data_IF_008463649678
#
_entry.id   IF_008463649678
#
_cell.length_a   1.000
_cell.length_b   1.000
_cell.length_c   1.000
_cell.angle_alpha   90.00
_cell.angle_beta   90.00
_cell.angle_gamma   90.00
#
_symmetry.space_group_name_H-M   'P 1'
#
loop_
_entity.id
_entity.type
_entity.pdbx_description
1 polymer ?
#
# COMPACT_ATOMS: atom_id res chain seq x y z
N UNK A 1 -23.67 7.73 -5.41
CA UNK A 1 -22.79 8.11 -4.37
C UNK A 1 -21.64 7.08 -4.63
N UNK A 2 -20.68 8.26 -4.74
CA UNK A 2 -19.17 7.24 -5.36
C UNK A 2 -18.93 6.50 -4.11
N UNK A 3 -18.22 4.95 -5.25
CA UNK A 3 -17.46 3.91 -4.34
C UNK A 3 -16.19 4.25 -3.51
N UNK A 4 -15.33 5.15 -3.78
CA UNK A 4 -14.80 5.58 -3.47
C UNK A 4 -14.70 6.45 -1.83
N UNK A 5 -15.85 7.44 -2.05
CA UNK A 5 -16.37 7.65 -0.66
C UNK A 5 -16.38 6.92 0.26
N UNK A 6 -17.26 5.40 -0.01
CA UNK A 6 -18.06 4.79 0.50
C UNK A 6 -16.19 3.92 1.49
N UNK A 7 -15.40 3.42 0.22
CA UNK A 7 -14.39 2.65 0.84
C UNK A 7 -13.79 3.97 1.78
N UNK A 8 -13.47 5.12 1.57
CA UNK A 8 -12.84 6.22 2.51
C UNK A 8 -13.35 6.18 3.56
N UNK A 9 -14.93 6.03 3.93
CA UNK A 9 -15.45 6.10 4.76
C UNK A 9 -15.66 4.65 6.01
N UNK A 10 -15.65 3.60 4.99
CA UNK A 10 -15.01 2.45 5.67
C UNK A 10 -13.99 1.96 6.35
N UNK A 11 -12.70 2.99 5.17
CA UNK A 11 -11.34 2.71 6.03
C UNK A 11 -11.06 3.51 7.19
N UNK A 12 -12.16 4.82 7.29
CA UNK A 12 -11.75 5.94 8.38
C UNK A 12 -12.26 5.58 9.85
N UNK A 13 -13.66 4.15 9.71
CA UNK A 13 -13.91 3.53 10.86
C UNK A 13 -13.36 2.65 10.86
N UNK A 14 -12.44 1.95 10.38
CA UNK A 14 -11.57 1.05 10.61
C UNK A 14 -10.58 1.54 11.44
N UNK A 15 -9.70 2.97 11.16
CA UNK A 15 -8.65 3.40 11.22
C UNK A 15 -8.88 3.73 12.58
N UNK A 16 -9.89 4.76 12.98
CA UNK A 16 -10.65 4.82 14.53
C UNK A 16 -10.80 3.77 15.02
N UNK A 17 -11.31 2.72 14.88
CA UNK A 17 -11.60 1.64 16.03
C UNK A 17 -10.27 0.96 16.23
N UNK A 18 -9.51 0.61 15.24
CA UNK A 18 -7.72 0.46 15.40
C UNK A 18 -6.54 1.53 16.11
N UNK A 19 -7.26 2.56 15.90
CA UNK A 19 -6.38 3.36 16.94
C UNK A 19 -6.09 3.51 18.32
N UNK A 20 -7.39 2.87 18.83
CA UNK A 20 -7.25 3.00 20.15
C UNK A 20 -6.79 1.34 20.47
N UNK A 21 -6.39 0.40 19.85
CA UNK A 21 -5.94 -0.84 20.19
C UNK A 21 -4.29 -0.68 19.74
N UNK A 22 -4.07 -0.13 18.54
CA UNK A 22 -2.89 -0.46 17.55
C UNK A 22 -3.18 0.91 16.69
N UNK A 23 -2.10 0.93 16.65
CA UNK A 23 -1.06 1.90 15.76
C UNK A 23 -1.26 1.61 14.66
N UNK A 24 -1.15 2.56 13.23
CA UNK A 24 -0.93 1.91 12.06
C UNK A 24 0.89 1.85 12.02
N UNK A 25 0.73 0.87 11.25
CA UNK A 25 2.59 0.44 11.31
C UNK A 25 3.47 1.20 10.46
N UNK A 26 3.15 2.09 9.26
CA UNK A 26 3.89 3.12 9.01
C UNK A 26 4.00 4.22 9.45
N UNK A 27 5.00 5.42 10.40
CA UNK A 27 5.25 6.70 10.63
C UNK A 27 6.54 6.95 9.47
N UNK A 28 5.30 8.29 8.79
CA UNK A 28 6.59 9.10 8.59
C UNK A 28 7.64 9.45 8.97
N UNK A 29 8.73 10.16 8.25
CA UNK A 29 9.54 10.77 9.43
C UNK A 29 9.75 12.25 9.99
N UNK A 30 8.09 12.65 9.70
CA UNK A 30 7.66 13.73 10.27
C UNK A 30 6.95 13.50 11.61
N UNK A 31 6.85 12.14 11.78
CA UNK A 31 6.16 11.49 12.85
C UNK A 31 4.47 11.47 12.62
N UNK A 32 3.94 12.00 10.68
CA UNK A 32 2.57 11.57 10.59
C UNK A 32 2.46 10.29 10.38
N UNK A 33 1.64 9.90 10.14
CA UNK A 33 0.71 8.12 9.59
C UNK A 33 -0.33 7.99 8.45
N UNK A 34 0.23 8.29 7.62
CA UNK A 34 0.20 8.94 6.10
C UNK A 34 -0.99 7.34 5.81
N UNK A 35 -1.64 8.08 5.14
CA UNK A 35 -3.01 6.82 4.86
C UNK A 35 -3.67 7.20 3.60
N UNK A 36 -3.32 6.41 2.61
CA UNK A 36 -3.93 6.11 1.54
C UNK A 36 -4.86 5.37 0.96
N UNK A 37 -6.11 5.52 0.44
CA UNK A 37 -7.23 4.41 0.44
C UNK A 37 -7.01 4.10 -1.46
N UNK A 38 -6.79 3.00 -1.44
CA UNK A 38 -7.34 2.13 -3.03
C UNK A 38 -8.19 1.53 -3.14
N UNK A 39 -8.70 1.65 -4.23
CA UNK A 39 -10.17 0.44 -4.79
C UNK A 39 -8.96 -0.93 -5.22
N UNK A 40 -9.87 -2.15 -5.21
CA UNK A 40 -9.39 -3.45 -5.90
C UNK A 40 -8.65 -3.27 -7.64
N UNK A 41 -9.57 -2.53 -8.12
CA UNK A 41 -9.58 -1.55 -9.59
C UNK A 41 -8.47 -0.73 -9.60
N UNK A 42 -8.26 0.44 -8.89
CA UNK A 42 -6.93 1.16 -8.76
C UNK A 42 -5.67 0.48 -9.49
N UNK A 43 -5.06 0.83 -10.28
CA UNK A 43 -3.75 0.61 -10.70
C UNK A 43 -2.54 0.93 -9.54
N UNK A 44 -1.72 0.01 -9.34
CA UNK A 44 -0.44 -0.14 -8.63
C UNK A 44 0.10 1.27 -8.74
N UNK A 45 0.41 1.58 -10.09
CA UNK A 45 1.41 2.67 -10.18
C UNK A 45 0.50 4.20 -10.20
N UNK A 46 -0.76 3.99 -9.91
CA UNK A 46 -1.45 5.12 -9.23
C UNK A 46 -1.58 5.55 -8.14
N UNK A 47 -1.60 4.02 -7.63
CA UNK A 47 -1.42 4.16 -6.09
C UNK A 47 0.00 4.58 -5.47
N UNK A 48 0.93 4.48 -6.16
CA UNK A 48 2.69 4.34 -5.97
C UNK A 48 2.63 5.86 -6.32
N UNK A 49 2.34 6.58 -7.15
CA UNK A 49 2.47 8.51 -7.35
C UNK A 49 1.37 8.75 -6.24
N UNK A 50 0.62 8.02 -5.72
CA UNK A 50 -0.14 8.94 -4.55
C UNK A 50 0.30 8.93 -2.93
N UNK A 51 1.03 7.86 -3.06
CA UNK A 51 2.39 7.53 -1.80
C UNK A 51 3.70 8.21 -2.02
N UNK A 52 4.25 8.59 -3.21
CA UNK A 52 4.62 9.64 -3.64
C UNK A 52 4.91 10.51 -2.72
N UNK A 53 3.54 11.41 -3.24
CA UNK A 53 3.43 12.58 -2.59
C UNK A 53 3.30 12.80 -0.96
N UNK A 54 3.02 11.72 -0.19
CA UNK A 54 3.59 11.75 1.22
C UNK A 54 4.92 11.42 1.85
N UNK A 55 5.82 11.77 0.79
CA UNK A 55 7.22 11.41 1.30
C UNK A 55 7.45 9.99 0.85
N UNK A 56 6.85 8.87 -0.20
CA UNK A 56 6.92 8.02 -0.52
C UNK A 56 6.76 6.82 0.75
N UNK A 57 5.83 7.00 2.03
CA UNK A 57 5.85 6.23 2.94
C UNK A 57 4.38 6.10 3.32
N UNK A 58 3.77 5.13 3.11
CA UNK A 58 2.05 5.01 3.59
C UNK A 58 1.57 3.86 3.91
N UNK A 59 0.64 3.60 4.82
CA UNK A 59 -0.61 2.82 5.11
C UNK A 59 -1.51 2.88 4.28
N UNK A 60 -1.30 1.92 3.06
CA UNK A 60 -2.38 1.91 1.93
C UNK A 60 -3.22 0.58 2.43
N UNK A 61 -4.49 1.04 2.50
CA UNK A 61 -5.56 0.25 2.45
C UNK A 61 -6.75 0.37 1.22
N UNK A 62 -6.51 -1.06 1.45
CA UNK A 62 -6.92 -1.36 -0.44
C UNK A 62 -8.69 -2.28 0.19
N UNK A 63 -9.77 -0.72 -0.68
CA UNK A 63 -11.15 -1.20 0.08
C UNK A 63 -11.82 -2.47 -0.81
N UNK A 64 -11.97 -3.69 -0.47
CA UNK A 64 -12.59 -4.80 -1.12
C UNK A 64 -14.13 -4.62 -0.72
N UNK A 65 -15.14 -5.36 -1.41
CA UNK A 65 -16.64 -5.33 -1.22
C UNK A 65 -16.73 -5.36 0.57
N UNK A 66 -15.96 -6.39 0.79
CA UNK A 66 -16.45 -7.15 2.53
C UNK A 66 -15.56 -7.07 2.83
N UNK A 67 -14.25 -6.60 2.49
CA UNK A 67 -12.99 -6.85 3.53
C UNK A 67 -12.21 -5.80 3.31
N UNK A 68 -10.92 -5.19 4.28
CA UNK A 68 -10.41 -4.40 3.75
C UNK A 68 -8.88 -5.14 4.20
N UNK A 69 -7.53 -4.81 3.03
CA UNK A 69 -6.09 -4.86 3.16
C UNK A 69 -5.74 -3.77 4.02
N UNK A 70 -4.61 -4.01 4.52
CA UNK A 70 -3.55 -3.16 4.88
C UNK A 70 -2.70 -3.11 4.13
N UNK A 71 -1.86 -2.62 3.74
CA UNK A 71 -0.25 -2.75 3.33
C UNK A 71 0.61 -1.84 3.85
N UNK A 72 1.82 -2.27 4.15
CA UNK A 72 2.77 -0.99 4.70
C UNK A 72 3.16 -0.80 3.10
N UNK A 73 3.41 0.53 2.93
CA UNK A 73 4.16 1.46 1.65
C UNK A 73 5.63 1.75 1.79
N UNK A 74 6.63 1.59 1.42
CA UNK A 74 7.65 2.23 1.69
C UNK A 74 8.48 2.31 0.87
N UNK A 75 8.65 3.77 -0.05
CA UNK A 75 9.95 4.11 -0.95
C UNK A 75 11.32 4.11 -0.28
N UNK A 76 12.48 3.56 -1.38
CA UNK A 76 13.64 3.55 -0.67
C UNK A 76 14.54 2.68 0.21
N UNK A 77 15.42 2.64 0.37
CA UNK A 77 16.60 1.80 1.40
C UNK A 77 16.55 1.57 2.82
N UNK A 78 15.20 1.80 3.10
CA UNK A 78 14.72 1.48 4.25
C UNK A 78 14.26 0.10 4.17
N UNK A 79 13.54 -0.74 2.62
CA UNK A 79 13.35 -1.80 2.24
C UNK A 79 14.42 -2.83 2.89
N UNK A 80 13.94 -3.90 3.79
CA UNK A 80 15.06 -4.62 4.19
C UNK A 80 15.42 -5.43 3.14
N UNK A 81 16.96 -5.16 2.69
CA UNK A 81 17.96 -5.48 1.79
C UNK A 81 17.97 -6.85 1.28
N UNK A 82 17.14 -7.54 1.85
CA UNK A 82 16.83 -9.11 1.20
C UNK A 82 15.85 -9.20 0.90
N UNK A 83 15.04 -8.67 0.95
CA UNK A 83 13.36 -8.97 0.02
C UNK A 83 13.36 -9.43 -1.55
N UNK A 84 13.15 -10.46 -2.12
CA UNK A 84 13.28 -10.58 -3.18
C UNK A 84 12.94 -9.62 -4.08
N UNK A 85 13.41 -8.74 -5.54
CA UNK A 85 13.17 -7.38 -6.10
C UNK A 85 12.06 -8.45 -7.43
N UNK A 86 10.39 -7.81 -7.55
CA UNK A 86 9.94 -8.34 -8.39
C UNK A 86 9.07 -7.20 -9.64
N UNK A 87 9.72 -7.45 -10.41
CA UNK A 87 9.18 -6.51 -11.45
C UNK A 87 7.81 -6.79 -11.70
N UNK A 88 7.29 -5.48 -11.55
CA UNK A 88 5.36 -5.22 -11.74
C UNK A 88 5.41 -4.69 -12.59
N UNK A 89 4.07 -5.03 -13.57
CA UNK A 89 3.73 -4.53 -14.64
C UNK A 89 3.05 -2.80 -14.50
N UNK A 90 3.28 -1.63 -14.89
CA UNK A 90 2.58 -0.94 -15.25
C UNK A 90 0.39 -1.12 -14.82
N UNK A 91 0.14 -1.58 -15.57
CA UNK A 91 -1.08 -2.12 -15.43
C UNK A 91 -1.86 -3.24 -14.30
N UNK A 92 -0.75 -3.32 -13.08
CA UNK A 92 -1.42 -4.54 -12.20
C UNK A 92 -1.91 -3.59 -11.46
N UNK A 93 -3.54 -4.62 -11.33
CA UNK A 93 -4.50 -3.42 -10.42
C UNK A 93 -4.06 -4.24 -8.88
N UNK A 94 -4.75 -3.11 -7.72
CA UNK A 94 -4.33 -3.91 -6.50
C UNK A 94 -4.58 -5.23 -6.19
N UNK A 95 -6.14 -5.26 -6.54
CA UNK A 95 -6.59 -6.48 -6.25
C UNK A 95 -5.24 -7.79 -6.94
N UNK A 96 -4.74 -7.93 -7.88
CA UNK A 96 -3.56 -8.58 -8.13
C UNK A 96 -2.55 -8.69 -7.41
N UNK A 97 -1.71 -7.18 -6.91
CA UNK A 97 -1.18 -7.28 -6.19
C UNK A 97 -1.25 -7.65 -4.77
N UNK A 98 -2.67 -7.25 -4.09
CA UNK A 98 -3.00 -7.94 -2.75
C UNK A 98 -2.71 -9.84 -3.31
N UNK A 99 -3.17 -10.00 -3.97
CA UNK A 99 -3.12 -11.45 -4.22
C UNK A 99 -1.95 -11.83 -4.77
N UNK A 100 -0.84 -11.42 -4.90
CA UNK A 100 0.60 -11.47 -4.89
C UNK A 100 1.20 -11.67 -3.70
N UNK A 101 1.21 -11.01 -2.81
CA UNK A 101 1.39 -10.69 -1.17
C UNK A 101 1.00 -11.57 -0.80
N UNK A 102 -0.24 -12.00 -0.73
CA UNK A 102 -0.79 -12.94 0.09
C UNK A 102 -0.24 -14.54 -0.57
N UNK A 103 0.54 -14.27 -1.20
CA UNK A 103 1.28 -15.65 -1.99
C UNK A 103 2.62 -15.54 -0.97
N UNK A 104 2.98 -14.70 -0.48
CA UNK A 104 4.14 -14.62 -0.12
C UNK A 104 4.52 -13.99 1.35
N UNK A 105 4.91 -14.81 2.04
CA UNK A 105 5.05 -14.73 3.75
C UNK A 105 5.84 -13.79 3.76
N UNK A 106 6.64 -13.28 3.06
CA UNK A 106 7.85 -12.69 3.28
C UNK A 106 7.65 -10.95 2.58
N UNK A 107 8.44 -9.93 3.52
CA UNK A 107 8.09 -8.47 2.71
C UNK A 107 8.85 -8.38 1.16
N UNK A 108 8.15 -8.32 0.16
CA UNK A 108 8.69 -8.32 -1.45
C UNK A 108 9.30 -6.75 -1.85
N UNK A 109 9.74 -6.46 -2.43
CA UNK A 109 10.43 -5.34 -2.81
C UNK A 109 10.15 -4.98 -4.08
N UNK A 110 9.47 -4.44 -4.60
CA UNK A 110 8.20 -4.13 -6.23
C UNK A 110 9.06 -3.09 -6.76
N UNK A 111 9.95 -3.00 -7.62
CA UNK A 111 10.29 -2.70 -9.19
C UNK A 111 9.19 -2.12 -10.26
N UNK A 112 8.37 -0.93 -9.97
CA UNK A 112 7.70 -0.62 -11.22
C UNK A 112 8.75 0.10 -11.78
N UNK A 113 8.45 -0.82 -13.41
CA UNK A 113 9.21 -0.63 -14.55
C UNK A 113 8.20 0.47 -14.73
N UNK A 114 8.31 1.77 -14.96
CA UNK A 114 8.01 3.24 -14.74
C UNK A 114 8.40 2.65 -16.65
N UNK A 115 7.22 3.44 -17.27
CA UNK A 115 7.63 3.40 -18.84
C UNK A 115 8.25 4.88 -19.06
N UNK A 116 9.57 4.51 -19.29
CA UNK A 116 10.77 5.13 -20.11
C UNK A 116 10.76 6.69 -19.28
N UNK A 117 11.33 6.51 -17.67
CA UNK A 117 12.42 7.21 -17.17
C UNK A 117 12.41 6.68 -15.55
N UNK A 118 13.86 6.31 -15.23
CA UNK A 118 14.02 5.98 -13.58
C UNK A 118 13.45 4.90 -12.90
N UNK A 119 14.43 3.82 -13.00
CA UNK A 119 14.46 2.81 -11.72
C UNK A 119 14.24 3.03 -10.58
N UNK A 120 13.14 3.27 -9.97
CA UNK A 120 13.05 3.62 -8.71
C UNK A 120 12.86 1.61 -7.62
N UNK A 121 14.11 1.68 -6.57
CA UNK A 121 13.69 0.23 -5.94
C UNK A 121 13.10 0.59 -5.01
N UNK A 122 11.30 -0.02 -4.77
CA UNK A 122 10.29 0.08 -3.67
C UNK A 122 10.13 -1.00 -2.97
N UNK A 123 10.57 -0.89 -1.28
CA UNK A 123 10.42 -2.03 -0.68
C UNK A 123 9.07 -1.59 0.19
N UNK A 124 8.53 -3.12 -0.09
CA UNK A 124 7.18 -3.40 0.96
C UNK A 124 7.12 -4.20 2.02
N UNK A 125 6.49 -3.70 2.76
CA UNK A 125 6.55 -4.50 3.92
C UNK A 125 4.94 -4.91 4.42
N UNK A 126 4.76 -6.26 4.92
CA UNK A 126 3.50 -6.81 5.25
C UNK A 126 2.37 -6.55 4.82
N UNK A 127 1.05 -7.65 4.59
CA UNK A 127 -0.34 -7.35 4.30
C UNK A 127 -0.61 -7.60 6.26
N UNK A 128 -1.31 -6.70 6.65
CA UNK A 128 -2.43 -6.87 7.78
C UNK A 128 -3.85 -6.89 7.47
N UNK A 129 -4.57 -7.75 7.70
CA UNK A 129 -5.86 -8.20 7.23
C UNK A 129 -6.45 -7.09 8.51
N UNK A 130 -7.91 -5.96 8.20
CA UNK A 130 -8.66 -5.24 9.31
C UNK A 130 -9.95 -5.79 8.85
N UNK A 131 -10.64 -6.55 9.91
CA UNK A 131 -11.82 -6.82 9.72
C UNK A 131 -12.74 -5.83 10.26
#
# INVERSE_FOLDING_TARGET
MDARNIATRRVMKTVARRSTMQPLPVLADDGTRPVVVALPDDDLNSVFERVEAFGGRANVFVAFPDWLALIEFINGSGARDSAPAQHVHEATSMAMYVEFLKLHDTPVTVSLSASEQTTAQHGLHQVAYAF
#
